data_IF_403896678483
#
_entry.id   IF_403896678483
#
_cell.length_a   1.000
_cell.length_b   1.000
_cell.length_c   1.000
_cell.angle_alpha   90.00
_cell.angle_beta   90.00
_cell.angle_gamma   90.00
#
_symmetry.space_group_name_H-M   'P 1'
#
loop_
_entity.id
_entity.type
_entity.pdbx_description
1 polymer ?
#
# COMPACT_ATOMS: atom_id res chain seq x y z
N UNK A 1 -25.05 -3.67 0.24
CA UNK A 1 -23.39 -3.28 0.28
C UNK A 1 -22.41 -4.29 0.86
N UNK A 2 -21.36 -4.16 0.84
CA UNK A 2 -20.23 -5.49 1.04
C UNK A 2 -20.13 -5.43 2.85
N UNK A 3 -20.42 -4.44 3.31
CA UNK A 3 -20.53 -4.36 5.07
C UNK A 3 -21.70 -5.09 5.45
N UNK A 4 -22.92 -4.98 4.92
CA UNK A 4 -24.51 -5.55 5.26
C UNK A 4 -23.82 -7.21 5.02
N UNK A 5 -23.40 -7.59 3.99
CA UNK A 5 -23.04 -9.11 3.68
C UNK A 5 -22.23 -9.77 5.02
N UNK A 6 -21.02 -8.81 5.33
CA UNK A 6 -19.91 -9.04 6.76
C UNK A 6 -20.81 -9.61 7.04
N UNK A 7 -21.86 -8.24 8.02
CA UNK A 7 -22.49 -8.54 9.07
C UNK A 7 -23.42 -9.52 9.17
N UNK A 8 -24.14 -9.66 8.21
CA UNK A 8 -25.04 -10.72 8.00
C UNK A 8 -24.11 -12.41 8.27
N UNK A 9 -22.74 -12.62 8.29
CA UNK A 9 -22.15 -13.35 8.51
C UNK A 9 -21.19 -13.12 9.85
N UNK A 10 -22.15 -12.26 10.60
CA UNK A 10 -21.28 -12.41 12.10
C UNK A 10 -19.93 -11.96 11.98
N UNK A 11 -19.18 -11.09 10.89
CA UNK A 11 -18.05 -11.01 10.34
C UNK A 11 -17.83 -9.27 11.06
N UNK A 12 -16.42 -9.31 11.76
CA UNK A 12 -16.43 -7.55 12.33
C UNK A 12 -15.84 -6.77 10.69
N UNK A 13 -16.47 -5.86 10.60
CA UNK A 13 -15.81 -5.11 9.28
C UNK A 13 -14.66 -4.25 9.38
N UNK A 14 -13.61 -4.45 8.82
CA UNK A 14 -12.60 -3.49 8.19
C UNK A 14 -12.96 -2.88 7.45
N UNK A 15 -12.59 -1.32 7.52
CA UNK A 15 -13.00 -0.36 5.88
C UNK A 15 -11.89 0.05 5.97
N UNK A 16 -11.35 0.01 5.24
CA UNK A 16 -10.14 0.88 4.33
C UNK A 16 -10.70 2.13 3.43
N UNK A 17 -10.48 3.09 3.99
CA UNK A 17 -10.84 4.73 3.68
C UNK A 17 -9.43 5.19 2.31
N UNK A 18 -9.71 4.77 1.56
CA UNK A 18 -8.90 5.24 0.41
C UNK A 18 -9.09 6.73 0.01
N UNK A 19 -7.83 7.82 -0.23
CA UNK A 19 -8.47 8.91 -1.04
C UNK A 19 -9.44 8.93 -2.18
N UNK A 20 -9.85 10.11 -2.21
CA UNK A 20 -11.10 10.21 -3.44
C UNK A 20 -10.15 10.04 -5.20
N UNK A 21 -10.58 9.03 -5.73
CA UNK A 21 -10.04 9.01 -6.79
C UNK A 21 -8.46 8.58 -6.97
N UNK A 22 -8.44 8.24 -8.68
CA UNK A 22 -6.80 7.66 -8.72
C UNK A 22 -6.04 8.58 -8.58
N UNK A 23 -5.78 9.40 -7.11
CA UNK A 23 -4.72 10.18 -6.40
C UNK A 23 -3.99 8.97 -5.64
N UNK A 24 -3.02 9.03 -5.93
CA UNK A 24 -2.39 8.07 -5.09
C UNK A 24 -1.08 8.84 -4.35
N UNK A 25 -1.34 9.92 -4.05
CA UNK A 25 -0.39 11.22 -3.42
C UNK A 25 -0.90 11.65 -2.42
N UNK A 26 -1.57 10.69 -0.91
CA UNK A 26 -2.26 11.18 0.06
C UNK A 26 -1.64 12.24 0.74
N UNK A 27 -0.41 12.40 0.56
CA UNK A 27 0.55 13.44 1.14
C UNK A 27 -0.18 14.69 0.81
N UNK A 28 -0.32 14.85 -0.62
CA UNK A 28 -0.81 16.45 -1.01
C UNK A 28 -2.21 16.90 -0.72
N UNK A 29 -3.00 16.05 0.22
CA UNK A 29 -3.81 16.08 0.95
C UNK A 29 -3.60 16.94 2.41
N UNK A 30 -2.52 17.19 2.53
CA UNK A 30 -2.23 18.10 3.72
C UNK A 30 -2.48 19.60 3.81
N UNK A 31 -3.08 19.99 5.03
CA UNK A 31 -4.26 21.43 4.63
C UNK A 31 -2.69 22.66 4.12
N UNK A 32 -3.16 22.84 3.01
CA UNK A 32 -2.40 24.14 2.78
C UNK A 32 -1.76 25.03 3.66
N UNK A 33 -0.63 25.15 3.79
CA UNK A 33 0.50 25.35 4.40
C UNK A 33 1.11 24.84 5.88
N UNK A 34 0.60 24.12 5.80
CA UNK A 34 0.81 23.27 7.27
C UNK A 34 1.91 22.30 7.27
N UNK A 35 3.09 22.51 6.04
CA UNK A 35 4.00 21.06 6.06
C UNK A 35 3.78 19.88 6.53
N UNK A 36 2.54 19.51 6.15
CA UNK A 36 2.81 17.82 6.13
C UNK A 36 1.98 18.30 7.88
N UNK A 37 1.92 19.12 8.57
CA UNK A 37 1.52 18.71 10.01
C UNK A 37 0.06 18.73 10.41
N UNK A 38 -0.89 18.51 9.21
CA UNK A 38 -1.88 18.80 9.40
C UNK A 38 -2.74 18.67 8.07
N UNK A 39 -3.84 17.05 8.56
CA UNK A 39 -5.19 16.51 7.10
C UNK A 39 -6.62 17.21 7.74
N UNK A 40 -6.67 18.14 8.25
CA UNK A 40 -8.05 18.30 8.73
C UNK A 40 -9.15 18.24 7.89
N UNK A 41 -8.78 18.44 6.59
CA UNK A 41 -9.83 18.69 5.37
C UNK A 41 -10.19 17.10 4.98
N UNK A 42 -8.71 16.60 4.75
CA UNK A 42 -8.67 14.72 4.46
C UNK A 42 -10.07 13.90 5.77
N UNK A 43 -9.35 14.64 6.81
CA UNK A 43 -10.01 13.84 8.29
C UNK A 43 -11.41 13.99 8.25
N UNK A 44 -12.08 15.60 7.71
CA UNK A 44 -13.15 15.92 7.35
C UNK A 44 -13.77 14.88 6.40
N UNK A 45 -13.66 14.54 5.45
CA UNK A 45 -13.94 14.06 4.34
C UNK A 45 -13.64 12.22 4.92
N UNK A 46 -13.17 11.42 5.42
CA UNK A 46 -13.27 10.13 5.91
C UNK A 46 -14.57 10.03 6.64
N UNK A 47 -14.36 11.38 7.88
CA UNK A 47 -15.74 11.60 8.86
C UNK A 47 -17.08 11.22 8.35
N UNK A 48 -16.88 12.16 7.15
CA UNK A 48 -18.40 12.14 6.17
C UNK A 48 -18.88 10.70 5.74
N UNK A 49 -17.74 9.78 5.02
CA UNK A 49 -17.76 8.69 4.43
C UNK A 49 -18.27 7.39 5.84
N UNK A 50 -17.82 7.69 7.06
CA UNK A 50 -17.82 6.81 8.02
C UNK A 50 -19.18 7.18 8.59
N UNK A 51 -19.74 8.68 8.60
CA UNK A 51 -21.04 8.66 9.02
C UNK A 51 -22.17 8.15 8.38
N UNK A 52 -22.15 7.60 7.11
CA UNK A 52 -22.47 7.18 5.84
C UNK A 52 -22.65 5.97 6.27
N UNK A 53 -21.87 5.25 6.50
CA UNK A 53 -21.69 3.61 6.77
C UNK A 53 -22.93 2.75 7.54
N UNK A 54 -23.46 1.87 7.19
CA UNK A 54 -24.43 1.06 7.62
C UNK A 54 -24.01 0.30 9.41
N UNK A 55 -23.70 1.69 10.32
CA UNK A 55 -23.51 1.09 11.92
C UNK A 55 -24.60 0.32 12.13
N UNK A 56 -24.14 -1.09 12.78
CA UNK A 56 -25.07 -1.71 13.38
C UNK A 56 -24.94 -1.63 15.36
N UNK A 57 -25.74 -1.50 15.93
CA UNK A 57 -26.10 -1.40 17.86
C UNK A 57 -25.25 -3.06 18.63
N UNK A 58 -24.30 -2.17 18.78
CA UNK A 58 -23.37 -3.00 19.72
C UNK A 58 -22.07 -4.09 18.95
N UNK A 59 -22.06 -3.90 17.91
CA UNK A 59 -20.91 -4.25 16.80
C UNK A 59 -19.82 -3.04 16.40
N UNK A 60 -18.34 -3.19 16.44
CA UNK A 60 -17.02 -2.29 16.24
C UNK A 60 -17.20 -2.31 14.69
N UNK A 61 -16.71 -1.44 14.44
CA UNK A 61 -16.22 -1.17 13.22
C UNK A 61 -14.91 -0.65 12.67
N UNK A 62 -13.88 -0.90 12.47
CA UNK A 62 -12.81 -0.83 11.86
C UNK A 62 -12.37 0.24 10.71
N UNK A 63 -12.08 1.31 11.31
CA UNK A 63 -11.25 2.63 10.06
C UNK A 63 -9.98 2.30 9.82
N UNK A 64 -9.53 1.38 8.69
CA UNK A 64 -7.97 1.72 8.66
C UNK A 64 -7.63 2.93 7.89
N UNK A 65 -6.76 3.75 8.45
CA UNK A 65 -6.86 5.09 7.91
C UNK A 65 -5.58 4.68 7.01
N UNK A 66 -5.78 4.83 5.34
CA UNK A 66 -5.13 4.89 4.52
C UNK A 66 -4.41 3.51 4.37
N UNK A 67 -3.96 2.79 3.03
CA UNK A 67 -3.24 1.78 2.33
C UNK A 67 -1.95 1.41 3.37
N UNK A 68 -0.92 2.05 2.68
CA UNK A 68 0.36 1.83 2.19
C UNK A 68 1.22 2.68 2.30
N UNK A 69 1.57 3.81 3.68
CA UNK A 69 1.77 5.10 3.65
C UNK A 69 3.25 4.88 3.33
N UNK A 70 4.19 3.39 3.68
CA UNK A 70 5.42 3.23 3.35
C UNK A 70 5.82 3.28 1.66
N UNK A 71 4.54 3.36 1.01
CA UNK A 71 4.66 2.80 -0.47
C UNK A 71 5.00 3.72 -1.11
N UNK A 72 5.83 4.61 -2.36
CA UNK A 72 6.03 5.82 -2.98
C UNK A 72 4.87 6.43 -3.41
N UNK A 73 4.49 5.34 -4.40
CA UNK A 73 2.59 5.49 -5.07
C UNK A 73 1.44 5.73 -4.43
N UNK A 74 1.77 5.98 -2.55
CA UNK A 74 0.79 5.89 -2.28
C UNK A 74 1.13 6.91 -1.07
N UNK A 75 2.02 7.21 -0.86
CA UNK A 75 2.41 8.25 -0.04
C UNK A 75 3.39 9.71 -0.63
N UNK A 76 4.25 9.48 -1.83
CA UNK A 76 4.85 10.52 -2.00
C UNK A 76 5.73 9.80 -3.44
N UNK A 77 5.21 10.21 -4.30
CA UNK A 77 6.07 9.69 -5.92
C UNK A 77 6.05 10.87 -6.65
N UNK A 78 5.87 11.76 -6.75
CA UNK A 78 5.66 13.00 -7.58
C UNK A 78 7.19 13.11 -7.18
N UNK A 79 8.11 13.44 -8.81
CA UNK A 79 9.32 14.10 -8.32
C UNK A 79 9.42 15.46 -8.62
N UNK A 80 10.28 15.97 -7.79
CA UNK A 80 10.74 17.21 -7.39
C UNK A 80 9.81 17.60 -6.32
N UNK A 81 8.67 17.01 -5.10
CA UNK A 81 7.63 17.62 -4.37
C UNK A 81 8.91 17.37 -2.92
N UNK A 82 9.44 16.75 -2.71
CA UNK A 82 10.58 16.36 -2.37
C UNK A 82 12.50 16.57 -2.40
N UNK A 83 13.45 17.10 -1.59
CA UNK A 83 14.27 17.65 -1.70
C UNK A 83 15.24 16.28 -2.30
N UNK A 84 16.05 15.77 -3.30
CA UNK A 84 16.79 14.56 -3.85
C UNK A 84 15.87 14.20 -3.95
N UNK A 85 13.85 14.00 -5.00
CA UNK A 85 13.42 12.55 -5.33
C UNK A 85 12.86 11.51 -4.58
N UNK A 86 13.60 11.94 -2.79
CA UNK A 86 13.34 10.76 -2.13
C UNK A 86 12.75 11.16 -0.33
N UNK A 87 11.99 10.48 0.03
CA UNK A 87 11.90 10.51 1.60
C UNK A 87 12.20 9.83 2.38
N UNK A 88 12.87 10.24 3.53
CA UNK A 88 13.16 9.17 4.41
C UNK A 88 12.52 9.03 5.26
N UNK A 89 12.46 7.15 6.03
CA UNK A 89 11.87 6.59 6.83
C UNK A 89 10.84 7.45 7.82
N UNK A 90 11.64 7.87 8.06
CA UNK A 90 11.24 9.01 9.78
C UNK A 90 10.40 9.93 9.15
N UNK A 91 10.75 10.82 8.12
CA UNK A 91 9.73 11.71 7.72
C UNK A 91 8.66 11.34 7.38
N UNK A 92 8.00 10.12 6.24
CA UNK A 92 6.99 9.45 6.06
C UNK A 92 6.76 9.10 7.81
N UNK A 93 7.06 8.49 8.44
CA UNK A 93 6.17 7.52 9.88
C UNK A 93 5.75 8.98 10.65
N UNK A 94 6.56 10.41 10.66
CA UNK A 94 6.27 11.54 11.28
C UNK A 94 5.16 12.18 10.15
N UNK A 95 4.97 12.46 9.29
CA UNK A 95 3.69 12.92 8.43
C UNK A 95 2.46 12.04 8.76
N UNK A 96 2.91 10.73 8.47
CA UNK A 96 1.79 9.62 8.26
C UNK A 96 1.01 9.71 9.79
N UNK A 97 1.94 9.81 11.06
CA UNK A 97 1.44 9.71 12.12
C UNK A 97 0.29 11.00 12.51
N UNK A 98 0.56 12.03 11.65
CA UNK A 98 0.16 13.63 11.72
C UNK A 98 -1.44 13.24 11.03
N UNK A 99 -1.23 12.41 10.14
CA UNK A 99 -2.55 12.11 9.03
C UNK A 99 -3.47 10.97 10.46
N UNK A 100 -2.85 10.31 10.48
CA UNK A 100 -3.39 9.35 11.78
C UNK A 100 -4.08 10.35 13.02
N UNK A 101 -3.42 10.86 13.10
CA UNK A 101 -3.82 11.89 14.73
C UNK A 101 -5.04 12.34 14.17
N UNK A 102 -4.87 13.15 13.23
CA UNK A 102 -6.29 14.19 12.46
C UNK A 102 -8.25 13.05 11.90
N UNK A 103 -7.36 12.39 11.62
CA UNK A 103 -8.29 11.10 11.43
C UNK A 103 -8.98 10.45 12.54
N UNK A 104 -8.01 9.96 13.44
CA UNK A 104 -8.83 9.57 14.75
C UNK A 104 -9.53 10.87 15.51
N UNK A 105 -9.09 11.74 15.85
CA UNK A 105 -9.58 12.51 16.14
C UNK A 105 -11.02 13.10 15.72
N UNK A 106 -11.21 13.06 14.04
CA UNK A 106 -12.14 13.58 13.55
C UNK A 106 -13.48 12.53 13.72
N UNK A 107 -12.78 11.23 13.86
CA UNK A 107 -13.47 9.95 13.94
C UNK A 107 -14.38 9.52 15.53
N UNK A 108 -13.69 10.17 16.63
CA UNK A 108 -13.88 9.85 18.09
C UNK A 108 -14.51 11.09 18.46
N UNK A 109 -14.32 12.31 17.70
CA UNK A 109 -15.21 13.51 17.52
C UNK A 109 -17.04 13.09 17.48
N UNK A 110 -17.23 12.08 17.11
CA UNK A 110 -18.44 11.47 16.04
C UNK A 110 -19.40 10.81 17.49
N UNK A 111 -18.78 10.72 18.38
CA UNK A 111 -19.34 10.01 19.65
C UNK A 111 -19.58 8.62 19.88
N UNK A 112 -19.19 8.09 18.68
CA UNK A 112 -19.82 6.73 18.65
C UNK A 112 -18.65 5.40 18.95
N UNK A 113 -18.36 4.94 19.70
CA UNK A 113 -17.89 4.21 20.86
C UNK A 113 -17.44 2.70 20.06
N UNK A 114 -18.50 2.93 18.83
CA UNK A 114 -18.57 1.29 18.21
C UNK A 114 -17.04 1.60 16.83
N UNK A 115 -16.54 3.16 15.98
CA UNK A 115 -15.58 3.27 15.50
C UNK A 115 -14.42 2.89 16.62
N UNK A 116 -13.89 2.34 16.10
CA UNK A 116 -12.09 1.53 16.26
C UNK A 116 -11.66 2.23 14.52
N UNK A 117 -10.57 3.01 15.32
CA UNK A 117 -9.07 3.41 14.55
C UNK A 117 -8.28 2.66 14.63
N UNK A 118 -7.75 1.97 13.38
CA UNK A 118 -6.50 1.59 13.08
C UNK A 118 -5.32 2.01 12.14
N UNK A 119 -4.12 1.69 12.12
CA UNK A 119 -3.09 2.09 11.45
C UNK A 119 -3.05 1.38 10.24
N UNK A 120 -2.75 2.24 9.02
CA UNK A 120 -2.79 1.28 7.62
C UNK A 120 -1.49 0.63 7.37
N UNK A 121 -1.97 -0.99 6.88
CA UNK A 121 -1.07 -1.45 6.87
C UNK A 121 0.47 -1.22 5.83
N UNK A 122 2.03 -1.84 5.89
CA UNK A 122 3.03 -1.56 5.92
C UNK A 122 3.30 -2.76 4.49
N UNK A 123 3.09 -1.89 3.19
CA UNK A 123 4.39 -2.18 1.58
C UNK A 123 5.35 -3.57 2.44
N UNK A 124 5.02 -4.57 2.20
CA UNK A 124 6.31 -5.27 2.27
C UNK A 124 7.61 -4.69 1.40
N UNK A 125 8.68 -4.49 1.84
CA UNK A 125 9.58 -3.49 0.88
C UNK A 125 9.31 -1.96 0.36
N UNK A 126 8.54 -1.43 1.04
CA UNK A 126 8.19 -0.27 1.21
C UNK A 126 9.57 0.57 1.64
N UNK A 127 9.24 1.95 1.30
CA UNK A 127 10.39 3.01 1.07
C UNK A 127 11.52 2.98 0.80
N UNK A 128 12.12 3.15 -0.58
CA UNK A 128 13.63 2.92 -1.24
C UNK A 128 14.26 4.62 -0.86
N UNK A 129 15.33 4.62 0.04
CA UNK A 129 16.04 5.49 0.39
C UNK A 129 16.71 5.81 -1.31
N UNK A 130 16.44 7.18 -1.32
CA UNK A 130 17.36 7.22 -2.86
C UNK A 130 19.20 6.36 -2.64
N UNK A 131 19.28 5.45 -3.61
CA UNK A 131 20.37 5.16 -3.71
C UNK A 131 21.34 6.14 -3.21
N UNK A 132 22.10 5.59 -1.84
CA UNK A 132 23.08 6.33 -1.51
C UNK A 132 24.72 6.56 -2.64
N UNK A 133 24.78 7.55 -3.05
CA UNK A 133 25.98 7.75 -4.28
C UNK A 133 26.62 6.59 -4.18
N UNK A 134 26.28 5.91 -5.41
CA UNK A 134 27.54 4.86 -5.85
C UNK A 134 29.08 5.13 -5.01
N UNK A 135 29.53 4.35 -4.01
CA UNK A 135 31.25 4.45 -3.21
C UNK A 135 31.80 5.12 -4.69
N UNK A 136 32.21 5.83 -5.38
CA UNK A 136 33.11 6.58 -6.68
C UNK A 136 34.28 6.21 -6.01
N UNK A 137 34.81 5.14 -5.49
CA UNK A 137 36.03 4.11 -5.87
C UNK A 137 35.60 3.04 -4.75
N UNK A 138 35.32 1.91 -5.73
CA UNK A 138 36.24 0.24 -5.33
C UNK A 138 37.05 0.42 -4.29
N UNK A 139 37.21 0.22 -3.22
CA UNK A 139 38.43 0.00 -2.10
C UNK A 139 38.80 -1.36 -3.42
N UNK A 140 40.38 -1.16 -3.42
CA UNK A 140 41.31 -2.17 -3.99
C UNK A 140 41.28 -3.65 -3.49
N UNK A 141 40.84 -4.03 -3.83
CA UNK A 141 40.85 -5.67 -3.51
C UNK A 141 42.19 -5.93 -2.45
N UNK A 142 41.67 -5.93 -1.58
CA UNK A 142 43.04 -6.21 -0.74
C UNK A 142 42.75 -8.02 -0.78
N UNK A 143 43.70 -8.44 -1.84
CA UNK A 143 43.90 -10.10 -1.32
C UNK A 143 43.80 -10.92 -0.12
N UNK A 144 43.35 -10.73 0.04
CA UNK A 144 43.37 -11.90 1.65
C UNK A 144 44.14 -12.93 1.17
N UNK A 145 45.29 -13.18 1.47
CA UNK A 145 45.91 -14.50 1.50
C UNK A 145 45.54 -15.80 1.99
N UNK A 146 45.51 -16.62 1.47
CA UNK A 146 45.04 -17.78 1.52
C UNK A 146 43.12 -18.19 1.60
N UNK A 147 42.39 -17.58 0.02
CA UNK A 147 41.57 -18.20 -0.50
C UNK A 147 41.85 -19.50 -1.44
N UNK A 148 41.43 -20.61 -1.31
CA UNK A 148 42.00 -21.83 -2.05
C UNK A 148 41.43 -21.88 -3.02
N UNK A 149 41.53 -22.69 -4.19
CA UNK A 149 40.83 -22.25 -5.66
C UNK A 149 39.18 -23.38 -5.69
N UNK A 150 38.35 -22.33 -6.24
CA UNK A 150 37.15 -23.35 -6.42
C UNK A 150 37.37 -24.22 -7.15
N UNK A 151 36.95 -25.36 -6.77
CA UNK A 151 36.83 -26.48 -7.52
C UNK A 151 35.62 -26.11 -8.02
N UNK A 152 34.86 -26.39 -9.21
CA UNK A 152 34.58 -25.73 -10.78
C UNK A 152 33.48 -27.36 -10.70
N UNK A 153 32.57 -27.63 -10.24
CA UNK A 153 31.19 -28.72 -10.01
C UNK A 153 30.80 -28.34 -11.63
N UNK A 154 30.64 -29.42 -12.25
CA UNK A 154 29.69 -29.64 -13.52
C UNK A 154 28.90 -29.08 -13.49
N UNK A 155 28.00 -28.81 -13.99
CA UNK A 155 26.81 -28.43 -14.38
C UNK A 155 26.47 -29.63 -14.82
N UNK A 156 24.57 -29.65 -14.20
CA UNK A 156 23.90 -31.14 -14.43
C UNK A 156 22.91 -30.38 -15.77
N UNK A 157 22.83 -31.85 -16.62
CA UNK A 157 22.25 -31.25 -17.59
C UNK A 157 21.00 -31.00 -18.09
N UNK A 158 20.50 -30.04 -18.69
CA UNK A 158 19.52 -29.51 -18.87
C UNK A 158 18.35 -30.88 -19.24
N UNK A 159 17.38 -31.14 -18.89
CA UNK A 159 16.30 -32.19 -19.75
C UNK A 159 15.58 -31.75 -20.80
N UNK A 160 14.47 -31.91 -21.79
CA UNK A 160 14.32 -31.69 -22.74
C UNK A 160 13.12 -30.79 -22.58
N UNK A 161 12.98 -29.75 -22.99
CA UNK A 161 11.62 -28.83 -22.94
C UNK A 161 10.56 -29.80 -23.67
N UNK A 162 9.56 -30.15 -23.54
CA UNK A 162 8.50 -30.47 -23.82
C UNK A 162 7.57 -29.32 -24.83
N UNK A 163 7.48 -29.57 -26.29
CA UNK A 163 6.77 -28.59 -26.92
C UNK A 163 5.51 -28.43 -26.91
N UNK A 164 5.31 -27.25 -27.85
CA UNK A 164 4.00 -26.66 -27.64
C UNK A 164 3.28 -28.26 -28.83
N UNK A 165 2.03 -28.15 -28.44
CA UNK A 165 1.09 -28.80 -29.72
C UNK A 165 -0.40 -28.80 -28.50
N UNK A 166 -1.76 -28.42 -29.47
CA UNK A 166 -1.66 -27.88 -30.79
C UNK A 166 -3.50 -27.88 -31.02
N UNK A 167 -3.73 -26.79 -31.54
CA UNK A 167 -5.28 -26.68 -31.95
C UNK A 167 -5.97 -27.98 -32.65
N UNK A 168 -7.40 -28.11 -31.62
CA UNK A 168 -8.01 -28.71 -32.36
C UNK A 168 -9.68 -27.96 -31.95
N UNK A 169 -10.20 -27.44 -32.72
CA UNK A 169 -11.00 -28.15 -33.92
C UNK A 169 -12.75 -28.02 -33.74
N UNK A 170 -13.34 -27.35 -33.88
CA UNK A 170 -14.46 -26.81 -34.09
C UNK A 170 -15.21 -27.07 -35.14
N UNK A 171 -16.34 -27.63 -35.32
CA UNK A 171 -17.14 -27.85 -36.37
C UNK A 171 -18.44 -28.88 -35.27
N UNK A 172 -19.70 -28.51 -35.41
CA UNK A 172 -20.62 -27.57 -36.73
C UNK A 172 -21.85 -27.72 -35.21
N UNK A 173 -23.17 -26.62 -35.94
CA UNK A 173 -23.95 -26.60 -36.76
C UNK A 173 -25.10 -27.06 -36.44
N UNK A 174 -26.69 -26.36 -35.95
CA UNK A 174 -27.69 -27.14 -36.67
C UNK A 174 -28.80 -26.67 -36.14
N UNK A 175 -30.11 -25.97 -36.19
CA UNK A 175 -31.32 -25.75 -35.99
C UNK A 175 -31.79 -24.41 -35.05
N UNK A 176 -32.27 -23.25 -35.81
CA UNK A 176 -33.82 -23.51 -36.38
C UNK A 176 -35.01 -22.89 -35.22
N UNK A 177 -35.30 -21.84 -35.80
CA UNK A 177 -36.69 -21.43 -35.49
C UNK A 177 -37.85 -21.45 -34.40
N UNK A 178 -38.20 -20.73 -33.67
CA UNK A 178 -39.34 -20.14 -34.19
C UNK A 178 -39.98 -19.11 -33.04
#
# INVERSE_FOLDING_TARGET
MVEELACARDLLPVVRIGPPGRDNDVRDDADAGSNFFRFTALADADRRVVAGLPLRDGRAIWIEVHNEPNLCYEWVCTPGTVAGDGIEFQQVAHEYAVLLRDVADALHAMGDHRIKVLNGGLAPGGARSPNPPEPTSRPETVRRPGASPRVDLPQAPQGPRRGTGGRVGAAGDGGASR
#
